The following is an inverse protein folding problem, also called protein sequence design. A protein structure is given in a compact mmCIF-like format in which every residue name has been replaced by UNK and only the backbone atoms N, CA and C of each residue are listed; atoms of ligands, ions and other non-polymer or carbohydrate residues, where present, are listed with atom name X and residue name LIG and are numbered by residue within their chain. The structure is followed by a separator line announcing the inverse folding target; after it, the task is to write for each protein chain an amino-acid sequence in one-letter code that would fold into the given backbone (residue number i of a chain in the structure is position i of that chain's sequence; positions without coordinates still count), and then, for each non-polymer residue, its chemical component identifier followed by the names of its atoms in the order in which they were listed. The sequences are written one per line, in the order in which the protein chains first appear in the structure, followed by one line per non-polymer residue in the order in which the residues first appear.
data_IF_763523821428
#
_entry.id   IF_763523821428
#
_cell.length_a   1.000
_cell.length_b   1.000
_cell.length_c   1.000
_cell.angle_alpha   90.00
_cell.angle_beta   90.00
_cell.angle_gamma   90.00
#
_symmetry.space_group_name_H-M   'P 1'
#
loop_
_entity.id
_entity.type
_entity.pdbx_description
1 polymer ?
#
# COMPACT_ATOMS: atom_id res chain seq x y z
N UNK A 1 33.16 -14.66 -49.40
CA UNK A 1 31.74 -14.19 -48.58
C UNK A 1 32.35 -13.02 -47.54
N UNK A 2 32.24 -11.86 -47.78
CA UNK A 2 32.33 -11.23 -46.67
C UNK A 2 31.19 -11.06 -45.33
N UNK A 3 32.59 -10.88 -43.88
CA UNK A 3 31.66 -10.73 -43.00
C UNK A 3 31.32 -9.37 -42.32
N UNK A 4 29.81 -9.54 -42.26
CA UNK A 4 29.83 -7.68 -42.14
C UNK A 4 30.04 -8.04 -40.68
N UNK A 5 30.46 -7.07 -40.09
CA UNK A 5 30.98 -6.68 -38.46
C UNK A 5 30.20 -5.73 -38.09
N UNK A 6 29.90 -5.34 -37.04
CA UNK A 6 29.49 -4.07 -36.29
C UNK A 6 31.28 -3.18 -36.08
N UNK A 7 31.03 -1.88 -36.21
CA UNK A 7 32.19 -0.75 -36.32
C UNK A 7 32.06 -1.29 -34.38
N UNK A 8 33.59 -0.90 -34.20
CA UNK A 8 33.94 -0.32 -32.70
C UNK A 8 33.08 1.01 -32.03
N UNK A 9 32.74 1.86 -32.78
CA UNK A 9 31.58 3.19 -32.62
C UNK A 9 30.34 2.95 -32.90
N UNK A 10 29.97 1.98 -33.37
CA UNK A 10 28.29 1.27 -33.24
C UNK A 10 27.69 0.59 -32.00
N UNK A 11 29.03 -0.01 -32.09
CA UNK A 11 28.87 -0.87 -30.53
C UNK A 11 28.87 0.04 -29.56
N UNK A 12 29.66 0.98 -29.11
CA UNK A 12 29.64 2.31 -28.35
C UNK A 12 28.42 3.14 -28.37
N UNK A 13 27.62 3.35 -29.44
CA UNK A 13 26.77 3.86 -29.49
C UNK A 13 25.48 3.46 -29.05
N UNK A 14 25.35 2.00 -29.35
CA UNK A 14 24.53 1.17 -28.89
C UNK A 14 24.36 1.27 -27.33
N UNK A 15 25.53 0.96 -26.94
CA UNK A 15 25.82 0.81 -25.54
C UNK A 15 25.26 1.85 -24.49
N UNK A 16 25.63 3.01 -25.24
CA UNK A 16 25.45 4.25 -24.57
C UNK A 16 23.99 4.72 -24.73
N UNK A 17 22.98 4.25 -25.75
CA UNK A 17 21.95 4.70 -26.15
C UNK A 17 21.25 3.39 -24.71
N UNK A 18 21.33 2.62 -24.89
CA UNK A 18 20.57 1.01 -23.99
C UNK A 18 21.22 1.79 -22.50
N UNK A 19 22.12 2.76 -22.37
CA UNK A 19 22.35 3.06 -20.68
C UNK A 19 21.56 4.56 -20.38
N UNK A 20 21.36 5.21 -21.32
CA UNK A 20 20.72 6.07 -21.60
C UNK A 20 19.21 5.80 -20.97
N UNK A 21 18.37 4.65 -21.75
CA UNK A 21 17.25 4.21 -21.53
C UNK A 21 16.97 3.68 -20.61
N UNK A 22 18.13 3.12 -20.12
CA UNK A 22 18.48 2.20 -18.48
C UNK A 22 18.48 3.34 -17.38
N UNK A 23 18.89 4.38 -17.47
CA UNK A 23 19.32 5.39 -16.52
C UNK A 23 17.80 6.14 -16.38
N UNK A 24 16.59 6.56 -17.32
CA UNK A 24 15.36 7.00 -17.53
C UNK A 24 14.35 6.47 -17.07
N UNK A 25 14.37 4.70 -17.04
CA UNK A 25 13.71 4.07 -16.63
C UNK A 25 13.50 3.68 -15.55
N UNK A 26 14.51 3.95 -14.60
CA UNK A 26 14.29 3.54 -13.43
C UNK A 26 13.83 4.56 -12.30
N UNK A 27 14.12 5.59 -12.50
CA UNK A 27 13.20 6.94 -11.82
C UNK A 27 11.48 6.90 -12.00
N UNK A 28 11.23 6.45 -13.60
CA UNK A 28 9.51 6.22 -13.82
C UNK A 28 8.98 4.90 -13.61
N UNK A 29 10.07 3.95 -13.80
CA UNK A 29 9.40 2.80 -12.85
C UNK A 29 8.89 3.05 -11.24
N UNK A 30 10.05 3.60 -9.99
CA UNK A 30 10.20 4.04 -8.97
C UNK A 30 8.37 4.88 -8.69
N UNK A 31 8.18 5.99 -9.14
CA UNK A 31 7.47 6.89 -9.74
C UNK A 31 5.86 5.89 -9.80
N UNK A 32 5.91 4.73 -10.66
CA UNK A 32 4.92 4.35 -10.77
C UNK A 32 4.84 3.52 -9.49
N UNK A 33 5.44 2.97 -9.15
CA UNK A 33 5.87 1.81 -7.98
C UNK A 33 5.05 2.61 -6.74
N UNK A 34 5.53 3.85 -6.55
CA UNK A 34 5.00 4.71 -5.65
C UNK A 34 3.13 5.04 -5.46
N UNK A 35 3.05 5.46 -6.95
CA UNK A 35 1.64 5.60 -7.11
C UNK A 35 0.99 4.49 -7.09
N UNK A 36 1.37 3.21 -7.61
CA UNK A 36 0.70 2.18 -7.03
C UNK A 36 0.38 1.52 -5.97
N UNK A 37 1.72 1.49 -5.23
CA UNK A 37 1.29 1.07 -3.43
C UNK A 37 0.37 2.47 -2.48
N UNK A 38 0.37 3.68 -3.31
CA UNK A 38 -0.57 4.17 -2.55
C UNK A 38 -2.03 4.17 -2.69
N UNK A 39 -2.16 3.40 -4.40
CA UNK A 39 -3.85 2.74 -4.54
C UNK A 39 -4.01 2.02 -3.93
N UNK A 40 -3.59 0.79 -3.60
CA UNK A 40 -3.51 -0.19 -3.48
C UNK A 40 -3.75 -0.22 -1.58
N UNK A 41 -3.07 0.54 -0.86
CA UNK A 41 -2.92 1.13 -0.05
C UNK A 41 -4.31 1.53 0.41
N UNK A 42 -4.44 2.72 -0.34
CA UNK A 42 -6.01 3.33 0.13
C UNK A 42 -7.27 2.61 -0.31
N UNK A 43 -7.43 1.59 -1.25
CA UNK A 43 -8.13 0.56 -1.41
C UNK A 43 -8.00 -0.44 -0.19
N UNK A 44 -6.95 -0.86 -0.06
CA UNK A 44 -6.97 -2.15 1.67
C UNK A 44 -7.69 -1.26 2.62
N UNK A 45 -7.24 0.30 3.01
CA UNK A 45 -7.97 0.27 3.61
C UNK A 45 -9.48 1.06 3.90
N UNK A 46 -10.29 1.38 2.63
CA UNK A 46 -11.34 1.62 2.22
C UNK A 46 -12.53 0.11 2.37
N UNK A 47 -11.66 -1.02 2.08
CA UNK A 47 -12.00 -2.28 2.34
C UNK A 47 -11.80 -2.95 3.73
N UNK A 48 -11.34 -2.41 4.46
CA UNK A 48 -11.21 -2.30 6.04
C UNK A 48 -11.89 -1.95 6.57
N UNK A 49 -12.37 -0.70 6.50
CA UNK A 49 -13.27 0.28 7.11
C UNK A 49 -14.47 0.06 6.86
N UNK A 50 -14.90 -1.02 5.76
CA UNK A 50 -16.09 -0.94 5.15
C UNK A 50 -16.35 -2.62 5.94
N UNK A 51 -15.35 -3.44 6.23
CA UNK A 51 -15.48 -5.07 7.05
C UNK A 51 -15.60 -4.51 8.29
N UNK A 52 -14.93 -3.21 9.12
CA UNK A 52 -15.26 -3.00 10.31
C UNK A 52 -16.41 -2.74 10.52
N UNK A 53 -17.36 -1.46 9.72
CA UNK A 53 -18.72 -0.90 10.01
C UNK A 53 -19.40 -2.35 9.67
N UNK A 54 -19.64 -3.32 9.16
CA UNK A 54 -20.08 -4.57 8.65
C UNK A 54 -19.87 -5.46 10.11
N UNK A 55 -18.61 -5.54 10.59
CA UNK A 55 -19.02 -6.19 11.60
C UNK A 55 -19.61 -5.90 13.13
N UNK A 56 -19.28 -4.47 13.54
CA UNK A 56 -19.88 -3.45 14.50
C UNK A 56 -21.69 -3.85 14.13
N UNK A 57 -22.55 -3.72 13.10
CA UNK A 57 -23.75 -3.81 12.39
C UNK A 57 -23.89 -5.10 12.94
N UNK A 58 -23.26 -6.14 12.41
CA UNK A 58 -23.59 -7.54 13.27
C UNK A 58 -23.38 -7.98 14.89
N UNK A 59 -22.91 -6.56 15.16
CA UNK A 59 -22.83 -7.20 16.72
C UNK A 59 -21.37 -8.22 16.68
N UNK A 60 -20.81 -8.22 16.04
CA UNK A 60 -19.89 -9.64 16.23
C UNK A 60 -18.54 -9.05 17.52
N UNK A 61 -18.97 -10.14 18.76
CA UNK A 61 -18.15 -10.13 19.68
C UNK A 61 -18.79 -9.39 20.30
N UNK A 62 -20.07 -8.41 20.59
CA UNK A 62 -20.35 -7.25 21.20
C UNK A 62 -20.07 -6.23 21.44
N UNK A 63 -19.38 -5.79 20.56
CA UNK A 63 -18.15 -4.62 20.49
C UNK A 63 -18.46 -3.52 19.46
N UNK A 64 -17.38 -2.99 19.38
CA UNK A 64 -16.98 -1.66 18.41
C UNK A 64 -16.56 -2.37 17.49
N UNK A 65 -15.74 -2.17 16.23
CA UNK A 65 -14.94 -2.19 15.50
C UNK A 65 -14.14 -1.42 14.78
N UNK A 66 -13.10 -1.48 14.53
CA UNK A 66 -12.18 0.04 13.55
C UNK A 66 -11.63 -0.57 12.60
N UNK A 67 -10.61 0.21 12.59
CA UNK A 67 -9.41 0.25 11.25
C UNK A 67 -8.51 1.75 11.67
N UNK A 68 -7.35 1.26 11.87
CA UNK A 68 -6.16 2.41 12.09
C UNK A 68 -5.22 2.23 10.96
N UNK A 69 -4.90 2.93 10.54
CA UNK A 69 -3.77 3.25 9.88
C UNK A 69 -2.71 4.09 10.63
N UNK A 70 -1.26 3.43 10.35
CA UNK A 70 -0.56 3.68 10.53
C UNK A 70 0.72 3.69 9.73
N UNK A 71 2.12 4.65 9.92
CA UNK A 71 3.32 4.19 9.29
C UNK A 71 3.36 2.32 8.72
N UNK A 72 3.87 1.74 7.79
CA UNK A 72 4.16 0.44 7.93
C UNK A 72 2.86 -0.42 7.56
N UNK A 73 1.71 -0.09 7.98
CA UNK A 73 0.50 -1.24 8.43
C UNK A 73 -0.87 -0.26 8.33
N UNK A 74 -1.95 -0.92 8.52
CA UNK A 74 -3.22 -0.84 8.20
C UNK A 74 -3.68 -1.89 8.94
N UNK A 75 -4.56 -2.02 10.44
CA UNK A 75 -5.15 -2.77 11.07
C UNK A 75 -6.80 -2.73 11.40
N UNK A 76 -7.24 -3.96 11.18
CA UNK A 76 -8.63 -4.23 11.22
C UNK A 76 -8.56 -4.29 13.29
N UNK A 77 -9.17 -3.76 13.93
CA UNK A 77 -9.31 -4.21 14.75
C UNK A 77 -10.52 -4.14 16.02
N UNK A 78 -10.78 -5.32 16.97
CA UNK A 78 -12.27 -5.23 17.43
C UNK A 78 -11.72 -4.22 19.12
N UNK A 79 -12.95 -3.51 19.40
CA UNK A 79 -12.91 -2.75 20.06
C UNK A 79 -13.78 -0.97 20.32
N UNK A 80 -13.47 -0.15 21.59
CA UNK A 80 -14.28 1.07 21.44
C UNK A 80 -12.97 2.04 20.49
N UNK A 81 -11.93 1.40 20.81
CA UNK A 81 -10.67 2.24 20.12
C UNK A 81 -9.56 1.42 20.00
N UNK A 82 -8.28 1.96 19.19
CA UNK A 82 -7.58 1.04 18.83
C UNK A 82 -6.26 0.42 20.21
N UNK A 83 -6.19 1.29 21.26
CA UNK A 83 -5.47 1.37 22.37
C UNK A 83 -6.20 0.54 23.23
N UNK A 84 -7.76 0.17 23.54
CA UNK A 84 -8.17 -1.10 24.47
C UNK A 84 -8.58 -2.08 23.67
N UNK A 85 -8.03 -2.34 21.99
CA UNK A 85 -8.50 -3.47 21.34
C UNK A 85 -8.58 -4.81 22.02
N UNK A 86 -9.09 -5.88 21.27
CA UNK A 86 -8.44 -7.05 21.65
C UNK A 86 -7.67 -7.60 20.46
N UNK A 87 -6.13 -7.66 21.04
CA UNK A 87 -5.14 -7.91 20.03
C UNK A 87 -5.37 -9.22 19.31
N UNK A 88 -6.45 -10.13 19.80
CA UNK A 88 -6.52 -11.52 19.58
C UNK A 88 -7.29 -11.53 18.22
N UNK A 89 -7.78 -10.31 17.61
CA UNK A 89 -8.51 -10.06 16.40
C UNK A 89 -8.24 -9.16 15.58
N UNK A 90 -6.69 -8.56 16.20
CA UNK A 90 -6.30 -8.12 15.25
C UNK A 90 -6.04 -8.38 13.76
N UNK A 91 -6.19 -7.77 12.50
CA UNK A 91 -6.02 -8.29 11.45
C UNK A 91 -4.97 -7.13 10.56
N UNK A 92 -3.75 -7.23 10.16
CA UNK A 92 -2.84 -6.67 10.16
C UNK A 92 -2.32 -6.60 8.40
N UNK A 93 -2.43 -5.54 7.53
CA UNK A 93 -2.09 -5.19 6.39
C UNK A 93 -0.85 -4.45 5.95
N UNK A 94 -0.23 -4.86 5.79
CA UNK A 94 1.34 -4.34 5.21
C UNK A 94 1.30 -3.38 4.24
N UNK A 95 1.99 -2.38 4.26
CA UNK A 95 1.39 -1.16 3.76
C UNK A 95 2.98 -0.57 3.35
N UNK A 96 4.12 0.46 2.66
CA UNK A 96 4.59 0.68 2.33
C UNK A 96 4.89 1.53 3.76
N UNK A 97 6.16 1.85 4.14
CA UNK A 97 6.40 2.92 4.89
C UNK A 97 7.04 4.19 4.63
N UNK A 98 7.15 4.16 3.15
CA UNK A 98 7.06 5.37 1.82
C UNK A 98 5.99 6.29 2.22
N UNK A 99 4.60 5.98 2.35
CA UNK A 99 3.70 6.27 2.48
C UNK A 99 3.50 6.88 4.21
N UNK A 100 3.67 8.45 4.37
CA UNK A 100 3.42 9.11 5.26
C UNK A 100 1.76 9.10 5.70
N UNK A 101 1.64 8.88 6.67
CA UNK A 101 -0.20 8.89 6.93
C UNK A 101 -0.18 10.15 7.98
N UNK A 102 -0.66 10.81 7.74
CA UNK A 102 -1.37 12.28 8.42
C UNK A 102 -3.10 12.71 8.38
N UNK A 103 -3.12 13.83 9.75
CA UNK A 103 -4.38 13.98 10.26
C UNK A 103 -5.33 12.33 10.75
N UNK A 104 -6.79 12.34 10.80
CA UNK A 104 -7.11 11.53 11.21
C UNK A 104 -6.78 10.20 10.95
N UNK A 105 -6.11 9.22 11.87
CA UNK A 105 -5.93 7.90 11.76
C UNK A 105 -6.65 6.62 12.45
N UNK A 106 -7.61 7.16 12.79
CA UNK A 106 -8.49 6.17 13.51
C UNK A 106 -10.00 6.17 13.05
N UNK A 107 -10.95 5.39 12.94
CA UNK A 107 -12.08 5.49 12.34
C UNK A 107 -12.82 4.28 13.65
N UNK A 108 -13.67 4.42 14.33
CA UNK A 108 -14.58 3.36 15.06
C UNK A 108 -15.81 2.85 14.51
N UNK A 109 -16.26 2.18 14.06
CA UNK A 109 -18.16 1.97 13.89
C UNK A 109 -18.93 1.33 14.85
N UNK A 110 -19.81 2.18 15.42
CA UNK A 110 -20.54 1.96 16.58
C UNK A 110 -21.51 0.70 16.82
N UNK A 111 -21.61 -0.36 17.31
CA UNK A 111 -22.54 -1.33 16.96
C UNK A 111 -24.25 -1.01 16.80
N UNK A 112 -24.27 -2.11 15.49
CA UNK A 112 -25.94 -1.72 15.34
C UNK A 112 -25.98 -1.09 14.07
N UNK A 113 -25.41 0.17 14.58
CA UNK A 113 -25.70 1.59 13.26
C UNK A 113 -24.08 1.35 12.51
N UNK A 114 -23.25 1.42 12.85
CA UNK A 114 -22.08 1.11 11.82
C UNK A 114 -21.53 2.53 12.06
#
# INVERSE_FOLDING_TARGET
MKNAGFTLIEVLLSITAIAIIAGISIPVYQSFQNRNDLDIAATVFAQTARRAQVLAQATDGDTSWGTRVQSGIIALFKGVNYEGRDTAYDEVFDMPSSIIVSGTQEYVFTKFTG
#
